data_IF_671300301246
#
_entry.id   IF_671300301246
#
_cell.length_a   1.000
_cell.length_b   1.000
_cell.length_c   1.000
_cell.angle_alpha   90.00
_cell.angle_beta   90.00
_cell.angle_gamma   90.00
#
_symmetry.space_group_name_H-M   'P 1'
#
loop_
_entity.id
_entity.type
_entity.pdbx_description
1 polymer ?
#
# COMPACT_ATOMS: atom_id res chain seq x y z
N UNK A 1 -4.31 11.56 -9.87
CA UNK A 1 -4.81 12.74 -9.83
C UNK A 1 -5.99 12.85 -9.10
N UNK A 2 -7.31 11.30 -9.59
CA UNK A 2 -8.63 11.65 -9.28
C UNK A 2 -8.89 11.38 -7.34
N UNK A 3 -7.45 10.77 -6.92
CA UNK A 3 -7.58 10.73 -5.36
C UNK A 3 -6.90 11.85 -4.62
N UNK A 4 -6.61 12.75 -5.74
CA UNK A 4 -5.61 13.61 -4.63
C UNK A 4 -6.31 15.00 -4.09
N UNK A 5 -7.46 14.46 -3.69
CA UNK A 5 -8.44 14.93 -2.49
C UNK A 5 -8.28 14.62 -1.19
N UNK A 6 -7.62 12.97 -1.05
CA UNK A 6 -7.33 12.15 0.04
C UNK A 6 -6.46 12.60 0.92
N UNK A 7 -5.61 13.54 0.37
CA UNK A 7 -4.40 13.39 0.84
C UNK A 7 -3.05 15.01 0.22
N UNK A 8 -2.79 15.47 1.20
CA UNK A 8 -1.71 16.76 0.54
C UNK A 8 -0.46 17.26 0.89
N UNK A 9 0.07 16.36 1.35
CA UNK A 9 1.42 16.49 1.88
C UNK A 9 2.41 15.77 1.34
N UNK A 10 2.24 14.25 0.50
CA UNK A 10 3.08 13.41 -0.09
C UNK A 10 2.28 12.49 -0.77
N UNK A 11 3.01 12.24 -1.31
CA UNK A 11 2.61 11.25 -2.66
C UNK A 11 3.58 10.48 -3.23
N UNK A 12 3.39 8.71 -3.25
CA UNK A 12 4.50 8.13 -3.53
C UNK A 12 3.42 6.97 -4.58
N UNK A 13 4.73 6.02 -5.10
CA UNK A 13 4.21 5.07 -5.94
C UNK A 13 5.24 3.94 -5.97
N UNK A 14 5.06 2.59 -6.33
CA UNK A 14 5.48 1.81 -6.27
C UNK A 14 5.35 1.41 -7.65
N UNK A 15 6.37 0.42 -8.29
CA UNK A 15 6.13 -0.91 -9.49
C UNK A 15 7.02 -1.93 -9.35
N UNK A 16 6.11 -2.83 -10.23
CA UNK A 16 7.25 -3.98 -10.08
C UNK A 16 7.57 -4.42 -11.92
N UNK A 17 8.49 -4.08 -12.56
CA UNK A 17 8.79 -3.78 -14.32
C UNK A 17 8.77 -5.09 -14.63
N UNK A 18 8.78 -6.39 -13.94
CA UNK A 18 9.41 -8.12 -13.95
C UNK A 18 10.73 -8.17 -13.59
N UNK A 19 11.30 -7.38 -13.08
CA UNK A 19 12.91 -7.45 -12.94
C UNK A 19 13.20 -6.52 -11.95
N UNK A 20 12.50 -5.55 -11.40
CA UNK A 20 13.07 -5.05 -10.33
C UNK A 20 11.88 -4.05 -9.65
N UNK A 21 11.68 -3.73 -8.30
CA UNK A 21 10.89 -2.83 -7.62
C UNK A 21 11.24 -1.39 -7.94
N UNK A 22 10.62 -0.33 -9.07
CA UNK A 22 10.95 1.12 -8.67
C UNK A 22 10.18 2.06 -7.67
N UNK A 23 10.48 2.71 -6.87
CA UNK A 23 9.61 3.01 -5.65
C UNK A 23 10.00 4.73 -6.07
N UNK A 24 9.17 5.72 -6.17
CA UNK A 24 8.94 6.91 -5.61
C UNK A 24 8.07 7.85 -5.30
N UNK A 25 8.47 8.75 -4.44
CA UNK A 25 7.87 9.31 -3.13
C UNK A 25 8.12 10.97 -3.48
N UNK A 26 7.44 12.01 -3.47
CA UNK A 26 7.32 13.61 -3.42
C UNK A 26 6.52 13.84 -2.40
N UNK A 27 7.22 14.83 -2.19
CA UNK A 27 6.06 16.44 -0.99
C UNK A 27 5.11 16.61 -2.42
N UNK A 28 4.21 16.87 -1.75
CA UNK A 28 3.07 17.98 -2.59
C UNK A 28 3.12 18.89 -1.95
N UNK A 29 3.52 19.53 -0.95
CA UNK A 29 3.65 20.78 -0.94
C UNK A 29 4.03 22.00 -1.51
N UNK A 30 4.59 21.87 -2.53
CA UNK A 30 4.97 23.22 -3.80
C UNK A 30 4.71 22.29 -4.69
N UNK A 31 3.74 21.85 -5.29
CA UNK A 31 3.24 21.52 -6.25
C UNK A 31 2.19 20.38 -6.96
N UNK A 32 1.67 20.75 -7.68
CA UNK A 32 0.42 19.21 -7.89
C UNK A 32 1.02 18.15 -8.58
N UNK A 33 0.08 16.96 -8.18
CA UNK A 33 0.44 15.29 -7.82
C UNK A 33 1.21 15.18 -9.41
N UNK A 34 0.56 15.76 -10.10
CA UNK A 34 0.63 15.48 -11.82
C UNK A 34 2.65 16.30 -11.96
N UNK A 35 2.48 17.28 -11.92
CA UNK A 35 4.47 17.66 -11.84
C UNK A 35 5.03 17.05 -11.35
N UNK A 36 4.94 16.45 -10.13
CA UNK A 36 5.85 16.03 -9.37
C UNK A 36 6.42 14.23 -10.13
N UNK A 37 5.17 13.76 -10.97
CA UNK A 37 5.82 12.82 -11.53
C UNK A 37 5.52 12.25 -12.35
N UNK A 38 5.48 13.60 -13.62
CA UNK A 38 5.33 13.46 -15.14
C UNK A 38 7.25 13.10 -15.68
N UNK A 39 7.46 13.36 -15.09
CA UNK A 39 9.31 13.17 -15.64
C UNK A 39 9.76 11.55 -15.48
N UNK A 40 8.71 11.01 -14.46
CA UNK A 40 9.35 9.63 -13.83
C UNK A 40 8.26 8.70 -14.96
N UNK A 41 7.24 9.30 -15.11
CA UNK A 41 6.02 8.13 -15.82
C UNK A 41 6.99 7.05 -16.85
N UNK A 42 7.93 7.95 -17.72
CA UNK A 42 8.48 6.64 -18.46
C UNK A 42 9.32 5.62 -18.06
N UNK A 43 9.29 5.39 -16.60
CA UNK A 43 9.93 4.39 -15.99
C UNK A 43 9.36 3.75 -15.07
N UNK A 44 8.21 3.96 -15.47
CA UNK A 44 6.80 2.92 -15.07
C UNK A 44 6.16 2.58 -16.42
N UNK A 45 6.40 2.65 -17.22
CA UNK A 45 5.64 2.53 -18.81
C UNK A 45 5.67 1.30 -19.21
N UNK A 46 6.56 0.21 -18.52
CA UNK A 46 6.16 -0.89 -19.02
C UNK A 46 5.82 -2.27 -17.77
N UNK A 47 4.93 -1.28 -16.79
CA UNK A 47 4.97 -2.68 -15.34
C UNK A 47 3.98 -2.73 -15.48
N UNK A 48 3.53 -3.99 -15.36
CA UNK A 48 2.55 -4.43 -15.40
C UNK A 48 1.74 -4.15 -13.70
N UNK A 49 2.13 -3.92 -12.80
CA UNK A 49 1.52 -3.98 -11.79
C UNK A 49 2.38 -2.49 -11.02
N UNK A 50 1.25 -2.48 -9.91
CA UNK A 50 1.83 -0.95 -9.31
C UNK A 50 0.92 -0.57 -8.03
N UNK A 51 1.55 0.04 -7.30
CA UNK A 51 0.35 0.90 -6.02
C UNK A 51 1.09 2.12 -5.81
N UNK A 52 -0.34 2.88 -5.86
CA UNK A 52 -0.13 4.54 -5.31
C UNK A 52 -0.54 5.13 -3.77
N UNK A 53 -0.07 6.20 -3.55
CA UNK A 53 -0.86 6.37 -2.09
C UNK A 53 -0.97 7.88 -2.43
N UNK A 54 -1.36 8.60 -1.30
CA UNK A 54 -1.45 10.45 -1.16
C UNK A 54 -1.71 10.05 0.35
N UNK A 55 -0.99 10.88 1.15
CA UNK A 55 -0.64 10.78 2.75
C UNK A 55 -0.39 12.13 2.67
N UNK A 56 -1.07 12.75 4.35
CA UNK A 56 -1.22 13.87 4.88
C UNK A 56 0.52 13.76 5.75
N UNK A 57 0.61 12.74 6.35
CA UNK A 57 1.80 12.17 7.56
C UNK A 57 3.06 11.44 6.52
N UNK A 58 3.10 10.39 6.28
CA UNK A 58 3.96 9.27 5.98
C UNK A 58 4.56 9.31 5.24
N UNK A 59 6.14 8.47 5.04
CA UNK A 59 6.28 8.99 3.25
C UNK A 59 6.24 6.90 3.14
N UNK A 60 5.34 7.01 1.98
CA UNK A 60 5.45 5.60 1.61
C UNK A 60 5.17 5.77 -0.27
N UNK A 61 5.23 4.45 -0.59
CA UNK A 61 4.57 2.88 -0.37
C UNK A 61 6.71 2.81 0.50
N UNK A 62 6.33 1.99 1.24
CA UNK A 62 7.48 1.57 1.87
C UNK A 62 8.01 0.03 1.19
N UNK A 63 9.16 -0.21 0.91
CA UNK A 63 10.15 -1.42 0.33
C UNK A 63 10.87 -2.26 0.80
N UNK A 64 10.51 -3.32 1.38
CA UNK A 64 11.33 -3.75 2.65
C UNK A 64 11.63 -5.15 1.70
N UNK A 65 12.72 -6.14 1.92
CA UNK A 65 13.31 -7.22 1.27
C UNK A 65 13.19 -8.24 2.95
N UNK A 66 12.58 -9.60 3.18
CA UNK A 66 12.25 -10.21 4.22
C UNK A 66 12.58 -11.78 3.25
N UNK A 67 12.21 -12.83 3.99
CA UNK A 67 12.10 -14.16 3.70
C UNK A 67 11.27 -14.50 2.70
N UNK A 68 9.98 -13.51 2.81
CA UNK A 68 9.35 -13.68 1.62
C UNK A 68 9.09 -13.06 0.38
N UNK A 69 10.39 -12.62 0.23
CA UNK A 69 10.45 -11.68 -1.59
C UNK A 69 10.56 -10.39 -1.11
N UNK A 70 10.92 -9.87 -1.68
CA UNK A 70 11.04 -8.47 -2.09
C UNK A 70 9.20 -7.82 -1.82
N UNK A 71 8.56 -6.91 -1.19
CA UNK A 71 7.44 -6.17 -1.43
C UNK A 71 7.75 -4.86 -1.44
N UNK A 72 6.48 -4.20 -1.67
CA UNK A 72 5.86 -2.87 -1.10
C UNK A 72 4.79 -2.76 -0.76
N UNK A 73 4.54 -2.09 0.62
CA UNK A 73 3.17 -1.69 1.40
C UNK A 73 3.02 -0.24 1.04
N UNK A 74 1.53 -0.33 1.01
CA UNK A 74 0.70 1.27 1.23
C UNK A 74 -0.50 0.88 2.10
N UNK A 75 -0.36 1.96 3.34
CA UNK A 75 -1.45 1.79 4.10
C UNK A 75 -2.25 3.14 4.34
N UNK A 76 -3.54 2.84 4.55
CA UNK A 76 -4.46 3.91 5.19
C UNK A 76 -4.57 3.52 6.45
N UNK A 77 -3.96 3.62 7.58
CA UNK A 77 -4.41 3.08 8.72
C UNK A 77 -3.93 4.27 10.10
N UNK A 78 -4.79 3.90 10.91
CA UNK A 78 -5.02 4.68 12.77
C UNK A 78 -4.27 3.52 13.55
N UNK A 79 -3.32 3.19 13.92
CA UNK A 79 -3.14 2.21 14.86
C UNK A 79 -2.60 2.83 15.84
N UNK A 80 -3.63 2.19 17.38
CA UNK A 80 -3.89 3.22 18.59
C UNK A 80 -2.48 2.27 19.34
N UNK A 81 -1.87 0.92 19.22
CA UNK A 81 -1.17 0.01 19.66
C UNK A 81 0.21 0.40 19.05
N UNK A 82 0.38 1.68 17.94
CA UNK A 82 1.76 1.73 17.47
C UNK A 82 2.85 1.83 18.67
N UNK A 83 3.21 2.41 19.47
CA UNK A 83 4.33 1.88 20.10
C UNK A 83 4.44 0.42 21.02
N UNK A 84 3.24 0.02 21.88
CA UNK A 84 2.99 -1.71 21.76
C UNK A 84 3.95 -2.53 21.00
N UNK A 85 4.03 -2.61 19.64
CA UNK A 85 4.36 -3.21 18.52
C UNK A 85 5.37 -2.96 18.30
N UNK A 86 6.17 -1.43 18.54
CA UNK A 86 7.40 -1.08 18.01
C UNK A 86 8.12 -1.70 19.46
N UNK A 87 7.97 -1.75 20.61
CA UNK A 87 8.51 -2.17 21.48
C UNK A 87 8.43 -3.56 21.25
N UNK A 88 7.63 -4.50 21.28
CA UNK A 88 7.58 -5.89 20.58
C UNK A 88 8.32 -6.19 19.65
N UNK A 89 8.68 -5.52 18.36
CA UNK A 89 9.08 -6.02 17.15
C UNK A 89 11.04 -5.37 17.39
N UNK A 90 11.18 -4.21 18.08
CA UNK A 90 12.46 -4.42 18.42
C UNK A 90 13.31 -4.83 19.87
N UNK A 91 12.18 -5.93 21.07
CA UNK A 91 12.91 -6.85 21.37
C UNK A 91 13.08 -8.24 20.84
N UNK A 92 12.61 -8.43 19.91
CA UNK A 92 12.79 -9.31 18.58
C UNK A 92 13.74 -8.57 17.90
N UNK A 93 14.56 -7.85 18.10
CA UNK A 93 16.18 -7.15 17.36
C UNK A 93 15.71 -6.48 15.69
N UNK A 94 14.18 -6.36 15.54
CA UNK A 94 13.87 -5.69 14.26
C UNK A 94 14.50 -4.62 14.46
N UNK A 95 14.39 -3.50 12.90
CA UNK A 95 15.02 -2.32 12.94
C UNK A 95 13.84 -1.23 12.17
N UNK A 96 14.00 -0.35 12.26
CA UNK A 96 13.38 0.74 12.30
C UNK A 96 14.23 1.43 11.18
N UNK A 97 13.70 2.11 10.08
CA UNK A 97 14.79 2.91 8.90
C UNK A 97 14.39 3.91 8.17
N UNK A 98 12.76 3.83 8.22
CA UNK A 98 12.00 5.09 7.68
C UNK A 98 11.11 5.78 8.89
N UNK A 99 11.18 7.02 8.96
CA UNK A 99 10.98 7.96 10.27
C UNK A 99 9.94 8.83 9.89
N UNK A 100 8.97 8.91 10.37
CA UNK A 100 7.90 10.13 10.10
C UNK A 100 8.26 11.21 11.01
N UNK A 101 9.00 12.27 10.28
CA UNK A 101 9.24 13.32 11.46
C UNK A 101 10.35 12.38 12.61
N UNK A 102 10.11 12.37 13.57
CA UNK A 102 10.79 12.09 14.99
C UNK A 102 10.37 10.96 15.18
N UNK A 103 8.84 10.20 14.90
CA UNK A 103 8.34 8.62 14.99
C UNK A 103 8.91 7.82 14.17
N UNK A 104 8.50 6.84 14.35
CA UNK A 104 8.40 5.28 13.69
C UNK A 104 7.17 5.31 12.46
N UNK A 105 7.39 5.16 11.49
CA UNK A 105 6.54 5.29 10.07
C UNK A 105 5.95 3.82 10.40
N UNK A 106 4.35 4.10 10.95
CA UNK A 106 3.33 3.07 10.68
C UNK A 106 3.48 1.71 9.46
N UNK A 107 3.11 2.60 7.97
CA UNK A 107 3.66 1.71 7.32
C UNK A 107 4.53 0.75 7.33
N UNK A 108 5.79 1.42 7.90
CA UNK A 108 6.85 0.24 7.57
C UNK A 108 6.68 -0.55 8.79
N UNK A 109 6.11 -0.48 10.36
CA UNK A 109 5.55 -1.42 11.08
C UNK A 109 4.70 -2.08 10.27
N UNK A 110 3.52 -1.70 9.81
CA UNK A 110 3.02 -2.85 9.03
C UNK A 110 3.58 -3.87 8.17
N UNK A 111 4.55 -2.77 7.01
CA UNK A 111 5.34 -4.08 6.64
C UNK A 111 6.16 -5.05 7.25
N UNK A 112 6.82 -4.60 8.57
CA UNK A 112 7.44 -5.89 9.47
C UNK A 112 6.43 -6.59 10.17
N UNK A 113 5.05 -6.35 10.58
CA UNK A 113 4.61 -7.68 10.72
C UNK A 113 3.91 -8.65 9.93
N UNK A 114 3.28 -8.10 8.29
CA UNK A 114 3.74 -8.65 7.61
C UNK A 114 4.57 -9.84 7.39
N UNK A 115 6.12 -9.87 7.51
CA UNK A 115 7.50 -10.60 7.87
C UNK A 115 7.04 -10.93 8.77
N UNK A 116 6.56 -11.18 9.73
CA UNK A 116 6.31 -12.12 10.89
C UNK A 116 5.51 -13.58 9.96
N UNK A 117 4.73 -13.64 8.85
CA UNK A 117 3.44 -14.70 8.35
C UNK A 117 4.98 -15.98 7.75
N UNK A 118 4.16 -16.94 7.10
CA UNK A 118 5.10 -17.62 6.07
C UNK A 118 4.96 -17.64 4.91
N UNK A 119 3.35 -16.21 4.96
CA UNK A 119 3.34 -16.36 2.72
C UNK A 119 2.79 -14.68 3.24
N UNK A 120 3.01 -13.97 2.67
CA UNK A 120 1.99 -12.57 2.26
C UNK A 120 0.81 -12.62 2.92
N UNK A 121 -0.15 -13.52 2.49
CA UNK A 121 -0.73 -13.68 3.08
C UNK A 121 -1.45 -13.86 4.48
N UNK A 122 -0.95 -14.59 5.43
CA UNK A 122 -0.80 -15.09 6.53
C UNK A 122 0.19 -13.94 7.26
N UNK A 123 0.95 -13.55 6.54
CA UNK A 123 1.79 -12.00 7.16
C UNK A 123 0.76 -10.67 7.16
N UNK A 124 -0.17 -10.45 6.43
CA UNK A 124 -1.41 -9.59 6.13
C UNK A 124 -2.73 -10.00 7.27
N UNK A 125 -3.04 -11.10 7.91
CA UNK A 125 -3.74 -11.83 8.51
C UNK A 125 -3.11 -11.95 10.01
N UNK A 126 -1.82 -11.68 10.20
CA UNK A 126 -1.01 -11.48 11.47
C UNK A 126 -1.35 -9.63 11.67
N UNK A 127 -1.01 -9.46 10.89
CA UNK A 127 -0.70 -7.59 11.11
C UNK A 127 -2.21 -7.20 11.17
N UNK A 128 -3.34 -7.49 10.32
CA UNK A 128 -4.80 -7.75 10.86
C UNK A 128 -5.31 -7.89 12.35
N UNK A 129 -4.67 -9.46 12.56
CA UNK A 129 -4.71 -9.69 14.07
C UNK A 129 -4.24 -8.91 15.26
N UNK A 130 -2.85 -8.31 14.87
CA UNK A 130 -2.09 -7.52 15.82
C UNK A 130 -2.65 -6.18 16.27
N UNK A 131 -2.92 -5.12 15.30
CA UNK A 131 -3.40 -3.83 14.82
C UNK A 131 -4.41 -3.95 15.66
N UNK A 132 -4.32 -2.65 16.60
CA UNK A 132 -5.42 -2.25 17.43
C UNK A 132 -5.88 -0.93 16.99
N UNK A 133 -6.88 -0.78 16.37
CA UNK A 133 -7.16 0.50 15.28
C UNK A 133 -8.13 -0.20 13.76
N UNK A 134 -7.36 0.67 12.80
CA UNK A 134 -7.48 -0.03 11.52
C UNK A 134 -6.47 0.20 10.54
N UNK A 135 -6.44 -0.57 9.92
CA UNK A 135 -5.57 -0.57 8.63
C UNK A 135 -5.68 -1.55 7.16
N UNK A 136 -6.15 -0.50 6.15
CA UNK A 136 -6.53 -0.97 5.18
C UNK A 136 -5.25 -1.11 4.30
N UNK A 137 -4.96 -1.87 3.75
CA UNK A 137 -3.41 -1.54 2.87
C UNK A 137 -3.55 -2.91 1.38
N UNK A 138 -2.53 -2.00 0.34
CA UNK A 138 -2.44 -2.95 -0.52
C UNK A 138 -1.17 -3.03 -0.54
N UNK A 139 -0.32 -4.48 -0.88
CA UNK A 139 0.59 -5.57 -0.84
C UNK A 139 1.37 -5.33 -2.58
N UNK A 140 2.42 -5.07 -2.65
CA UNK A 140 3.00 -5.63 -3.75
C UNK A 140 3.79 -6.60 -4.06
N UNK A 141 3.57 -6.98 -4.56
CA UNK A 141 4.99 -8.31 -4.59
C UNK A 141 5.51 -8.38 -6.13
N UNK A 142 6.15 -9.49 -6.68
CA UNK A 142 7.07 -9.60 -8.21
C UNK A 142 5.86 -10.46 -8.98
N UNK A 143 4.76 -10.99 -8.07
CA UNK A 143 3.47 -12.04 -8.80
C UNK A 143 2.58 -11.18 -8.89
N UNK A 144 1.76 -11.05 -8.34
CA UNK A 144 0.44 -10.23 -7.42
C UNK A 144 0.53 -8.63 -6.82
N UNK A 145 -0.66 -8.35 -6.68
CA UNK A 145 -1.02 -7.17 -5.28
C UNK A 145 -2.06 -7.96 -4.71
N UNK A 146 -2.19 -7.56 -3.16
CA UNK A 146 -3.05 -8.02 -1.94
C UNK A 146 -3.47 -6.80 -1.93
N UNK A 147 -5.14 -6.94 -2.11
CA UNK A 147 -6.04 -5.77 -1.31
C UNK A 147 -6.03 -6.59 -0.11
N UNK A 148 -5.95 -5.70 1.40
CA UNK A 148 -6.96 -6.31 2.29
C UNK A 148 -7.16 -4.68 3.33
N UNK A 149 -9.27 -4.88 3.36
CA UNK A 149 -9.85 -4.01 4.24
C UNK A 149 -9.29 -4.71 5.58
N UNK A 150 -9.36 -2.94 6.19
CA UNK A 150 -9.33 -2.82 7.87
C UNK A 150 -10.64 -4.21 8.99
N UNK A 151 -10.54 -4.62 9.21
CA UNK A 151 -10.93 -5.55 9.90
C UNK A 151 -12.53 -5.16 10.40
N UNK A 152 -12.63 -3.72 10.32
CA UNK A 152 -13.86 -3.52 11.04
C UNK A 152 -14.25 -2.73 9.85
N UNK A 153 -13.99 -2.81 8.67
CA UNK A 153 -14.45 -1.87 7.50
C UNK A 153 -14.17 -0.56 7.60
N UNK A 154 -13.72 0.37 8.35
CA UNK A 154 -13.87 1.44 8.18
C UNK A 154 -13.25 1.80 7.17
N UNK A 155 -12.33 1.77 6.69
CA UNK A 155 -11.28 1.89 4.78
C UNK A 155 -12.01 1.40 3.95
N UNK A 156 -13.22 1.81 2.99
CA UNK A 156 -12.92 1.05 1.93
C UNK A 156 -12.31 0.84 0.74
N UNK A 157 -12.33 -0.55 0.49
CA UNK A 157 -11.52 -0.80 -0.65
C UNK A 157 -12.45 -1.61 -1.65
N UNK A 158 -12.03 -0.83 -2.96
CA UNK A 158 -13.42 -1.30 -3.94
C UNK A 158 -12.45 -1.99 -5.17
N UNK A 159 -12.94 -2.84 -5.75
CA UNK A 159 -12.42 -3.44 -7.47
C UNK A 159 -13.38 -3.46 -8.38
N UNK A 160 -12.44 -2.84 -9.45
CA UNK A 160 -13.07 -2.49 -10.68
C UNK A 160 -12.04 -3.93 -11.27
N UNK A 161 -12.69 -3.85 -12.87
CA UNK A 161 -12.24 -4.78 -13.96
C UNK A 161 -12.46 -4.02 -15.15
N UNK A 162 -11.55 -4.53 -16.02
CA UNK A 162 -11.68 -4.14 -17.19
C UNK A 162 -10.75 -5.67 -18.63
N UNK A 163 -10.80 -5.24 -19.42
CA UNK A 163 -10.07 -6.63 -20.16
C UNK A 163 -8.39 -6.75 -19.99
N UNK A 164 -7.83 -5.45 -19.22
CA UNK A 164 -6.56 -5.10 -19.35
C UNK A 164 -5.90 -6.01 -17.54
N UNK A 165 -7.24 -5.99 -17.14
CA UNK A 165 -6.98 -6.19 -15.50
C UNK A 165 -8.17 -5.56 -14.30
N UNK A 166 -7.08 -5.76 -13.52
CA UNK A 166 -7.93 -5.08 -12.12
C UNK A 166 -6.99 -4.21 -11.27
N UNK A 167 -7.79 -3.35 -11.38
CA UNK A 167 -8.14 -1.96 -10.41
C UNK A 167 -8.37 -2.62 -8.97
N UNK A 168 -7.92 -1.73 -7.67
CA UNK A 168 -8.39 -1.37 -6.67
C UNK A 168 -8.08 -0.32 -6.08
N UNK A 169 -8.62 0.59 -5.08
CA UNK A 169 -8.53 1.62 -4.67
C UNK A 169 -9.80 2.07 -3.46
N UNK A 170 -9.42 2.98 -2.72
CA UNK A 170 -10.48 3.47 -1.59
C UNK A 170 -11.34 4.23 -2.14
N UNK A 171 -11.41 4.38 -3.30
CA UNK A 171 -12.99 4.75 -3.88
C UNK A 171 -12.97 4.98 -5.06
N UNK A 172 -14.25 4.27 -5.88
CA UNK A 172 -14.50 4.04 -7.33
C UNK A 172 -14.38 5.11 -8.02
N UNK A 173 -14.65 6.53 -7.61
CA UNK A 173 -15.33 7.78 -8.53
C UNK A 173 -14.17 7.50 -9.74
N UNK A 174 -12.94 6.53 -9.67
CA UNK A 174 -11.94 7.20 -11.15
C UNK A 174 -12.28 6.33 -11.74
N UNK A 175 -12.72 4.75 -11.66
CA UNK A 175 -12.60 4.28 -12.61
C UNK A 175 -13.42 4.12 -13.94
N UNK A 176 -14.40 4.75 -13.87
CA UNK A 176 -15.48 4.98 -15.21
C UNK A 176 -14.63 6.34 -16.54
N UNK A 177 -13.80 6.95 -15.35
CA UNK A 177 -13.30 7.84 -16.34
C UNK A 177 -11.51 7.28 -16.65
N UNK A 178 -11.78 5.77 -16.40
CA UNK A 178 -9.73 5.46 -16.68
C UNK A 178 -10.49 3.56 -17.58
N UNK A 179 -11.89 3.92 -17.82
CA UNK A 179 -11.84 2.55 -18.20
C UNK A 179 -12.62 1.45 -17.91
N UNK A 180 -12.35 1.26 -16.19
CA UNK A 180 -12.99 0.24 -15.49
C UNK A 180 -14.23 0.26 -15.35
N UNK A 181 -15.01 -0.80 -14.49
CA UNK A 181 -16.20 -1.03 -14.35
C UNK A 181 -16.35 -2.05 -12.88
N UNK A 182 -16.89 -1.40 -12.05
CA UNK A 182 -16.63 -1.41 -10.86
C UNK A 182 -17.83 -2.49 -10.80
N UNK A 183 -16.81 -3.77 -9.96
CA UNK A 183 -16.85 -5.62 -8.98
C UNK A 183 -17.75 -4.90 -8.14
N UNK A 184 -17.19 -4.69 -7.09
CA UNK A 184 -17.30 -4.97 -6.17
C UNK A 184 -16.55 -3.88 -4.64
N UNK A 185 -16.97 -4.01 -2.98
CA UNK A 185 -16.05 -3.64 -2.66
C UNK A 185 -15.99 -4.72 -1.84
N UNK A 186 -14.66 -4.85 -1.16
CA UNK A 186 -14.12 -5.33 0.00
C UNK A 186 -15.08 -5.93 1.50
N UNK A 187 -15.41 -6.94 1.90
CA UNK A 187 -15.66 -7.31 3.28
C UNK A 187 -14.67 -7.01 4.08
N UNK A 188 -15.33 -6.51 5.29
CA UNK A 188 -14.16 -5.74 6.56
C UNK A 188 -13.61 -7.27 6.79
N UNK A 189 -12.12 -6.92 6.71
CA UNK A 189 -10.61 -8.41 7.26
C UNK A 189 -10.75 -9.06 5.99
N UNK A 190 -11.59 -8.77 4.94
CA UNK A 190 -11.33 -9.51 3.20
C UNK A 190 -9.81 -9.12 2.96
N UNK A 191 -9.15 -10.53 2.55
CA UNK A 191 -7.99 -10.34 1.32
C UNK A 191 -8.57 -10.94 0.20
N UNK A 192 -8.18 -10.25 -0.59
CA UNK A 192 -7.78 -10.86 -2.12
C UNK A 192 -6.50 -10.50 -2.48
N UNK A 193 -6.17 -11.28 -3.63
CA UNK A 193 -4.93 -11.45 -4.20
C UNK A 193 -5.75 -11.01 -5.95
N UNK A 194 -4.63 -9.89 -6.46
CA UNK A 194 -4.84 -9.94 -7.98
C UNK A 194 -3.67 -10.02 -8.38
N UNK A 195 -3.93 -10.83 -9.39
CA UNK A 195 -2.33 -11.46 -10.57
C UNK A 195 -2.38 -11.10 -11.82
N UNK A 196 -1.60 -11.13 -12.73
CA UNK A 196 -1.71 -10.59 -14.10
C UNK A 196 -2.45 -11.44 -14.73
N UNK A 197 -2.99 -12.98 -14.40
CA UNK A 197 -3.65 -13.57 -14.78
C UNK A 197 -5.03 -13.81 -14.24
N UNK A 198 -5.75 -13.38 -13.51
CA UNK A 198 -6.84 -12.75 -12.99
C UNK A 198 -6.72 -13.40 -11.14
#
# INVERSE_FOLDING_TARGET
DYHSHLGTKRAGMAFYDGTKFVRSIHSLENGYFRNKFEDELPRFGESKMGVGVISDSESQPITITSHLGRYSVVTVSRIDNIKELTESLLQQRMHFAELSGSDINATELVAMLIGMGNSIKEGIEYAQSQIKGSCSMLVLTDYAIYAARDRFGRTPISIGKNDMGYVCASESSSYTNLGYTYVRDLGPGEIVQMSADG
#
